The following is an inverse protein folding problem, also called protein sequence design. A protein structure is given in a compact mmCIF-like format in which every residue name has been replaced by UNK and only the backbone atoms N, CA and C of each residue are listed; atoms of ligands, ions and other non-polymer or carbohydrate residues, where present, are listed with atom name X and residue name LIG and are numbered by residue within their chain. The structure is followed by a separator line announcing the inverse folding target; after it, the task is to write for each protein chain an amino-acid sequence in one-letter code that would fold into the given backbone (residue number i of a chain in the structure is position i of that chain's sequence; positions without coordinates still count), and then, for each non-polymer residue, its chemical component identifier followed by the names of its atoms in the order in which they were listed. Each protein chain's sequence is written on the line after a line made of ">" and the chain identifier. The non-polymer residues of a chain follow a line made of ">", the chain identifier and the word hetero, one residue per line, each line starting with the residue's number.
data_IF_914294134279
#
_entry.id   IF_914294134279
#
_cell.length_a   1.000
_cell.length_b   1.000
_cell.length_c   1.000
_cell.angle_alpha   90.00
_cell.angle_beta   90.00
_cell.angle_gamma   90.00
#
_symmetry.space_group_name_H-M   'P 1'
#
loop_
_entity.id
_entity.type
_entity.pdbx_description
1 polymer ?
#
# COMPACT_ATOMS: atom_id res chain seq x y z
N UNK A 1 7.91 20.57 -13.28
CA UNK A 1 8.99 19.44 -13.63
C UNK A 1 8.54 18.70 -14.93
N UNK A 2 9.27 18.19 -15.12
CA UNK A 2 9.23 16.75 -16.42
C UNK A 2 7.98 15.75 -16.29
N UNK A 3 7.49 15.97 -16.75
CA UNK A 3 6.08 14.87 -16.53
C UNK A 3 6.33 13.71 -16.39
N UNK A 4 8.15 13.30 -16.95
CA UNK A 4 8.24 11.81 -17.11
C UNK A 4 9.51 11.91 -15.81
N UNK A 5 10.22 12.75 -15.28
CA UNK A 5 10.32 12.93 -13.67
C UNK A 5 9.85 12.56 -12.76
N UNK A 6 8.23 13.16 -12.46
CA UNK A 6 7.49 13.14 -11.64
C UNK A 6 7.16 11.77 -11.54
N UNK A 7 6.66 10.86 -13.01
CA UNK A 7 6.47 9.51 -13.11
C UNK A 7 7.50 8.98 -12.30
N UNK A 8 8.76 8.55 -12.52
CA UNK A 8 9.96 7.97 -12.23
C UNK A 8 9.90 8.20 -10.74
N UNK A 9 9.95 9.38 -9.66
CA UNK A 9 10.13 9.81 -8.95
C UNK A 9 9.05 8.64 -8.08
N UNK A 10 7.23 9.02 -8.39
CA UNK A 10 6.15 8.45 -8.32
C UNK A 10 6.12 6.61 -8.09
N UNK A 11 6.72 5.74 -8.87
CA UNK A 11 6.72 4.69 -9.08
C UNK A 11 7.92 4.36 -8.19
N UNK A 12 8.85 4.79 -8.16
CA UNK A 12 9.63 4.69 -7.17
C UNK A 12 9.54 4.63 -5.49
N UNK A 13 8.44 5.51 -5.24
CA UNK A 13 8.02 6.29 -3.92
C UNK A 13 7.08 5.01 -3.19
N UNK A 14 5.99 4.15 -4.50
CA UNK A 14 4.83 3.43 -4.68
C UNK A 14 5.75 2.09 -4.36
N UNK A 15 6.94 2.08 -5.02
CA UNK A 15 7.57 0.26 -4.59
C UNK A 15 8.18 0.52 -3.03
N UNK A 16 9.02 1.50 -3.04
CA UNK A 16 9.09 1.67 -1.27
C UNK A 16 7.68 1.91 -0.09
N UNK A 17 7.21 2.24 -0.57
CA UNK A 17 5.65 2.58 0.37
C UNK A 17 5.15 0.79 0.22
N UNK A 18 4.83 0.36 -0.61
CA UNK A 18 4.33 -1.08 -0.54
C UNK A 18 5.08 -2.06 -0.42
N UNK A 19 6.39 -2.19 -0.40
CA UNK A 19 7.50 -2.63 0.37
C UNK A 19 7.24 -2.75 1.64
N UNK A 20 7.40 -1.66 2.26
CA UNK A 20 7.40 -1.34 3.69
C UNK A 20 6.06 -1.86 4.50
N UNK A 21 5.02 -1.59 3.76
CA UNK A 21 3.43 -1.58 3.91
C UNK A 21 3.54 -3.11 4.30
N UNK A 22 3.56 -4.22 2.94
CA UNK A 22 3.62 -5.70 3.28
C UNK A 22 4.02 -5.97 4.27
N UNK A 23 5.24 -5.68 4.62
CA UNK A 23 6.40 -6.17 5.80
C UNK A 23 5.82 -5.85 7.07
N UNK A 24 5.44 -4.53 7.48
CA UNK A 24 4.52 -4.36 8.60
C UNK A 24 2.88 -5.11 8.48
N UNK A 25 1.99 -5.30 7.63
CA UNK A 25 0.80 -5.98 7.25
C UNK A 25 1.43 -7.11 7.99
N UNK A 26 2.27 -7.99 7.38
CA UNK A 26 2.44 -9.21 7.68
C UNK A 26 3.39 -9.29 9.39
N UNK A 27 3.76 -8.66 9.98
CA UNK A 27 4.05 -8.32 11.17
C UNK A 27 3.10 -8.45 12.11
N UNK A 28 2.07 -7.34 11.55
CA UNK A 28 0.93 -7.41 12.86
C UNK A 28 -0.20 -8.20 12.08
N UNK A 29 -0.33 -8.99 11.60
CA UNK A 29 -0.91 -10.36 11.00
C UNK A 29 -0.31 -11.36 11.73
N UNK A 30 0.81 -11.00 12.15
CA UNK A 30 1.90 -12.38 13.32
C UNK A 30 1.22 -12.26 14.68
N UNK A 31 1.89 -10.66 15.28
CA UNK A 31 1.04 -10.07 16.50
C UNK A 31 -0.18 -10.60 16.89
N UNK A 32 -1.07 -10.14 16.04
CA UNK A 32 -2.61 -10.24 15.87
C UNK A 32 -2.53 -11.60 16.30
N UNK A 33 -1.91 -12.52 15.74
CA UNK A 33 -2.73 -14.23 15.70
C UNK A 33 -3.58 -14.46 14.98
N UNK A 34 -3.55 -13.86 13.63
CA UNK A 34 -4.83 -13.47 12.73
C UNK A 34 -5.11 -15.26 12.31
N UNK A 35 -4.56 -15.79 12.16
CA UNK A 35 -4.35 -17.72 11.61
C UNK A 35 -5.14 -18.00 12.86
N UNK A 36 -5.21 -17.48 13.62
CA UNK A 36 -6.63 -18.30 14.94
C UNK A 36 -7.71 -18.52 14.75
N UNK A 37 -8.50 -17.78 13.37
CA UNK A 37 -9.77 -17.77 13.25
C UNK A 37 -9.76 -17.27 11.59
N UNK A 38 -10.43 -18.16 10.96
CA UNK A 38 -11.01 -17.88 9.60
C UNK A 38 -11.70 -16.90 9.28
N UNK A 39 -12.56 -16.33 10.39
CA UNK A 39 -13.09 -15.14 9.89
C UNK A 39 -12.58 -13.92 10.22
N UNK A 40 -11.13 -13.69 11.26
CA UNK A 40 -10.75 -12.60 11.36
C UNK A 40 -9.36 -12.44 10.11
N UNK A 41 -8.86 -13.70 9.90
CA UNK A 41 -8.26 -13.63 8.91
C UNK A 41 -8.77 -13.29 7.78
N UNK A 42 -9.88 -13.19 7.23
CA UNK A 42 -11.13 -12.79 5.88
C UNK A 42 -10.66 -11.68 5.95
N UNK A 43 -11.26 -10.77 7.19
CA UNK A 43 -11.80 -9.72 7.89
C UNK A 43 -10.08 -8.56 7.41
N UNK A 44 -9.20 -9.24 7.95
CA UNK A 44 -7.73 -8.72 8.25
C UNK A 44 -7.19 -8.53 7.27
N UNK A 45 -7.44 -9.30 6.45
CA UNK A 45 -6.84 -9.47 5.08
C UNK A 45 -7.63 -8.37 3.65
N UNK A 46 -9.25 -8.56 4.17
CA UNK A 46 -9.53 -7.81 3.42
C UNK A 46 -9.13 -5.92 3.62
N UNK A 47 -9.56 -5.48 4.92
CA UNK A 47 -9.00 -4.71 5.29
C UNK A 47 -7.67 -3.88 5.30
N UNK A 48 -6.96 -4.77 5.36
CA UNK A 48 -5.41 -4.50 4.88
C UNK A 48 -4.95 -4.36 3.56
N UNK A 49 -5.94 -4.98 2.63
CA UNK A 49 -5.70 -5.18 1.21
C UNK A 49 -6.10 -3.80 0.65
N UNK A 50 -7.34 -3.61 1.59
CA UNK A 50 -8.31 -1.53 1.23
C UNK A 50 -7.13 -0.59 1.44
N UNK A 51 -6.38 -1.31 2.59
CA UNK A 51 -5.89 0.48 3.63
C UNK A 51 -4.75 0.90 2.32
N UNK A 52 -3.84 0.08 1.93
CA UNK A 52 -2.76 0.63 1.15
C UNK A 52 -3.27 1.29 -0.40
N UNK A 53 -4.29 1.06 -0.99
CA UNK A 53 -4.90 1.70 -2.09
C UNK A 53 -5.13 3.23 -1.80
N UNK A 54 -5.42 3.88 -1.25
CA UNK A 54 -5.84 4.96 -0.73
C UNK A 54 -4.75 5.44 -0.88
N UNK A 55 -3.57 5.64 -0.27
CA UNK A 55 -2.19 6.36 -0.64
C UNK A 55 -1.62 5.99 -1.38
N UNK A 56 -2.10 4.40 -2.17
CA UNK A 56 -1.26 4.66 -3.54
C UNK A 56 -2.41 5.29 -4.75
N UNK A 57 -3.42 5.53 -4.29
CA UNK A 57 -4.01 6.34 -5.32
C UNK A 57 -3.49 7.83 -5.48
N UNK A 58 -3.86 8.50 -4.07
CA UNK A 58 -3.19 10.07 -4.06
C UNK A 58 -1.35 10.08 -4.79
N UNK A 59 -0.53 8.97 -4.64
CA UNK A 59 0.79 9.13 -5.33
C UNK A 59 0.06 8.88 -6.74
N UNK A 60 -0.35 8.15 -7.07
CA UNK A 60 -0.45 7.55 -8.48
C UNK A 60 -1.51 9.18 -9.56
N UNK A 61 -2.37 9.70 -8.50
CA UNK A 61 -3.42 11.07 -8.50
C UNK A 61 -2.18 12.34 -8.74
N UNK A 62 -0.99 12.30 -8.15
CA UNK A 62 0.29 13.46 -8.25
C UNK A 62 0.65 13.07 -9.29
N UNK A 63 1.00 11.86 -9.63
CA UNK A 63 1.72 11.67 -10.92
C UNK A 63 1.13 12.34 -12.19
N UNK A 64 -0.23 11.91 -12.31
CA UNK A 64 -0.69 11.87 -13.50
C UNK A 64 -1.18 13.90 -13.72
N UNK A 65 -1.35 14.48 -12.23
CA UNK A 65 -1.78 15.83 -12.46
C UNK A 65 -1.19 16.60 -13.55
N UNK A 66 -2.02 17.26 -14.67
CA UNK A 66 -1.27 17.93 -15.56
C UNK A 66 -0.61 19.17 -15.25
N UNK A 67 0.24 19.74 -15.83
CA UNK A 67 1.18 20.98 -15.33
C UNK A 67 0.59 21.72 -15.85
#
# INVERSE_FOLDING_TARGET
>A
MNIRLRKFIGTVTLLIFLSIYVLLAMLVAIVLQVNSSKVIEVLYYLIAGFFWTIPAGIIIWWMQRPD
#
